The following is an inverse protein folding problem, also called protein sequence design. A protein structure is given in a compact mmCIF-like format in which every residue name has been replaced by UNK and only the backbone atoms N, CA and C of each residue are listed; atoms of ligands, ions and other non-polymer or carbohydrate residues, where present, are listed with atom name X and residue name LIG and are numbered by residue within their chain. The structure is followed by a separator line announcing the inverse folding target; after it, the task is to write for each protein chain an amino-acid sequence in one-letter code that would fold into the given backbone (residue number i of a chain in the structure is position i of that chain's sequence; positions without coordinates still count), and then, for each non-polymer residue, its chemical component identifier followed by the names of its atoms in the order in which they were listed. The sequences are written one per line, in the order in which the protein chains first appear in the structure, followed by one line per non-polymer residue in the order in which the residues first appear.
data_IF_274495163850
#
_entry.id   IF_274495163850
#
_cell.length_a   1.000
_cell.length_b   1.000
_cell.length_c   1.000
_cell.angle_alpha   90.00
_cell.angle_beta   90.00
_cell.angle_gamma   90.00
#
_symmetry.space_group_name_H-M   'P 1'
#
loop_
_entity.id
_entity.type
_entity.pdbx_description
1 polymer ?
#
# COMPACT_ATOMS: atom_id res chain seq x y z
N UNK A 1 -14.87 4.37 13.81
CA UNK A 1 -14.53 4.45 12.72
C UNK A 1 -15.45 5.30 11.78
N UNK A 2 -16.67 5.67 11.71
CA UNK A 2 -17.75 5.81 10.97
C UNK A 2 -17.75 7.47 11.44
N UNK A 3 -17.30 7.70 12.88
CA UNK A 3 -16.91 9.24 13.26
C UNK A 3 -15.86 9.98 12.50
N UNK A 4 -14.44 9.47 12.70
CA UNK A 4 -13.36 9.47 11.90
C UNK A 4 -13.50 9.89 10.37
N UNK A 5 -14.35 8.96 9.54
CA UNK A 5 -14.50 9.18 8.20
C UNK A 5 -15.23 10.82 8.19
N UNK A 6 -16.65 10.37 8.91
CA UNK A 6 -17.65 11.72 8.71
C UNK A 6 -16.96 13.05 8.75
N UNK A 7 -15.89 13.10 9.88
CA UNK A 7 -15.27 14.54 9.95
C UNK A 7 -14.47 14.61 9.20
N UNK A 8 -13.37 13.71 8.70
CA UNK A 8 -12.97 14.21 7.46
C UNK A 8 -13.68 14.18 6.10
N UNK A 9 -14.54 13.74 6.01
CA UNK A 9 -15.91 13.97 4.41
C UNK A 9 -16.31 15.30 4.72
N UNK A 10 -16.43 15.56 6.35
CA UNK A 10 -16.92 17.55 6.17
C UNK A 10 -16.05 18.08 6.16
N UNK A 11 -14.40 17.93 6.30
CA UNK A 11 -13.63 19.06 6.27
C UNK A 11 -13.25 19.23 4.73
N UNK A 12 -13.20 17.89 3.78
CA UNK A 12 -12.87 18.13 2.65
C UNK A 12 -14.06 18.55 1.75
N UNK A 13 -15.45 18.40 2.10
CA UNK A 13 -16.23 19.26 1.63
C UNK A 13 -16.46 20.56 2.23
N UNK A 14 -16.40 21.34 2.87
CA UNK A 14 -15.63 22.47 3.63
C UNK A 14 -14.76 23.18 2.94
N UNK A 15 -13.98 22.07 2.68
CA UNK A 15 -12.40 22.79 1.57
C UNK A 15 -12.99 22.76 -0.03
N UNK A 16 -13.91 21.93 -0.24
CA UNK A 16 -14.26 22.08 -1.76
C UNK A 16 -15.69 23.59 -1.98
N UNK A 17 -16.03 23.80 -1.10
CA UNK A 17 -17.04 25.08 -1.28
C UNK A 17 -16.17 26.31 -0.90
N UNK A 18 -15.45 26.18 -0.24
CA UNK A 18 -14.24 27.42 -0.18
C UNK A 18 -13.19 27.83 -1.24
N UNK A 19 -13.22 26.35 -2.07
CA UNK A 19 -12.30 26.31 -3.48
C UNK A 19 -12.94 26.86 -4.90
N UNK A 20 -11.86 27.86 -5.14
CA UNK A 20 -12.28 28.39 -6.58
C UNK A 20 -12.73 27.36 -7.35
N UNK A 21 -13.82 28.25 -8.53
CA UNK A 21 -14.59 27.04 -9.61
C UNK A 21 -13.03 26.81 -10.45
N UNK A 22 -11.97 27.13 -10.85
CA UNK A 22 -10.79 26.45 -11.17
C UNK A 22 -10.37 25.39 -10.71
N UNK A 23 -10.39 25.27 -9.74
CA UNK A 23 -9.43 24.17 -8.92
C UNK A 23 -10.26 23.14 -8.90
N UNK A 24 -12.35 23.46 -8.94
CA UNK A 24 -12.76 22.33 -9.02
C UNK A 24 -13.17 21.74 -10.63
N UNK A 25 -13.09 22.38 -11.58
CA UNK A 25 -13.52 21.90 -12.63
C UNK A 25 -11.91 21.51 -13.43
N UNK A 26 -10.79 22.08 -13.61
CA UNK A 26 -9.77 21.67 -13.87
C UNK A 26 -9.02 20.50 -13.08
N UNK A 27 -9.02 20.84 -11.68
CA UNK A 27 -8.14 20.18 -10.85
C UNK A 27 -8.72 18.76 -10.38
N UNK A 28 -10.09 18.95 -9.91
CA UNK A 28 -10.83 17.57 -9.20
C UNK A 28 -11.36 17.21 -10.28
N UNK A 29 -12.45 17.62 -11.14
CA UNK A 29 -12.65 17.14 -12.23
C UNK A 29 -12.06 16.55 -13.34
N UNK A 30 -11.50 17.50 -14.10
CA UNK A 30 -10.70 17.32 -15.31
C UNK A 30 -10.12 15.96 -15.35
N UNK A 31 -8.46 15.82 -14.41
CA UNK A 31 -7.66 15.43 -13.46
C UNK A 31 -7.82 14.52 -12.88
N UNK A 32 -8.14 14.50 -11.37
CA UNK A 32 -8.26 13.39 -10.75
C UNK A 32 -10.02 12.36 -10.82
N UNK A 33 -10.84 13.05 -11.43
CA UNK A 33 -12.10 11.97 -11.59
C UNK A 33 -12.42 11.27 -12.96
N UNK A 34 -12.12 12.61 -13.76
CA UNK A 34 -12.09 11.95 -15.45
C UNK A 34 -11.15 10.88 -15.51
N UNK A 35 -9.79 11.00 -15.28
CA UNK A 35 -8.19 10.46 -16.03
C UNK A 35 -7.34 9.56 -14.73
N UNK A 36 -8.17 9.58 -13.26
CA UNK A 36 -7.55 8.92 -12.58
C UNK A 36 -8.06 7.62 -11.77
N UNK A 37 -9.71 8.19 -11.49
CA UNK A 37 -10.98 7.47 -10.48
C UNK A 37 -11.04 6.40 -10.96
N UNK A 38 -10.74 6.00 -12.62
CA UNK A 38 -11.48 4.85 -13.03
C UNK A 38 -9.84 4.08 -12.69
N UNK A 39 -9.30 4.01 -13.13
CA UNK A 39 -8.27 3.49 -12.67
C UNK A 39 -7.98 3.09 -11.53
N UNK A 40 -8.08 3.72 -10.65
CA UNK A 40 -7.49 3.71 -9.50
C UNK A 40 -8.68 2.74 -9.09
N UNK A 41 -10.05 2.72 -9.34
CA UNK A 41 -11.06 1.91 -8.95
C UNK A 41 -11.03 0.50 -9.81
N UNK A 42 -10.51 0.34 -10.81
CA UNK A 42 -10.60 -0.96 -11.60
C UNK A 42 -9.28 -1.54 -11.32
N UNK A 43 -8.75 -0.80 -11.14
CA UNK A 43 -7.16 -1.57 -9.96
C UNK A 43 -7.51 -1.81 -8.42
N UNK A 44 -7.57 -1.45 -7.90
CA UNK A 44 -8.60 -1.77 -6.52
C UNK A 44 -9.22 -2.70 -6.57
N UNK A 45 -10.15 -2.79 -7.51
CA UNK A 45 -11.51 -3.75 -7.63
C UNK A 45 -10.74 -5.04 -8.09
N UNK A 46 -9.94 -5.03 -8.89
CA UNK A 46 -9.25 -5.72 -9.58
C UNK A 46 -8.68 -6.72 -8.89
N UNK A 47 -7.57 -6.32 -8.02
CA UNK A 47 -6.90 -6.70 -6.75
C UNK A 47 -7.42 -7.30 -5.57
N UNK A 48 -8.66 -6.79 -5.46
CA UNK A 48 -9.44 -7.49 -4.19
C UNK A 48 -10.21 -8.83 -4.29
N UNK A 49 -10.65 -8.86 -5.77
CA UNK A 49 -11.31 -9.71 -6.36
C UNK A 49 -10.52 -10.76 -6.49
N UNK A 50 -9.19 -10.64 -7.08
CA UNK A 50 -7.94 -11.82 -7.40
C UNK A 50 -7.68 -12.04 -5.88
N UNK A 51 -7.12 -11.37 -5.07
CA UNK A 51 -6.96 -11.97 -3.34
C UNK A 51 -8.20 -12.90 -3.21
N UNK A 52 -9.26 -12.21 -3.16
CA UNK A 52 -10.44 -13.47 -2.92
C UNK A 52 -10.34 -14.52 -3.36
N UNK A 53 -10.41 -14.66 -5.03
CA UNK A 53 -10.23 -15.71 -5.46
C UNK A 53 -9.26 -16.53 -4.81
N UNK A 54 -8.28 -16.44 -4.61
CA UNK A 54 -7.10 -16.58 -4.80
C UNK A 54 -7.34 -17.18 -3.21
N UNK A 55 -7.68 -16.42 -2.34
CA UNK A 55 -8.05 -16.95 -0.92
C UNK A 55 -8.89 -18.17 -0.86
N UNK A 56 -9.71 -18.21 -1.83
CA UNK A 56 -10.90 -19.47 -2.02
C UNK A 56 -10.45 -20.77 -2.95
N UNK A 57 -9.15 -20.81 -3.25
CA UNK A 57 -8.12 -22.19 -3.87
C UNK A 57 -7.35 -22.24 -3.24
N UNK A 58 -6.61 -21.46 -2.35
CA UNK A 58 -5.53 -22.01 -1.72
C UNK A 58 -5.90 -21.77 -0.04
N UNK A 59 -5.77 -22.47 1.01
CA UNK A 59 -4.67 -22.33 2.31
C UNK A 59 -4.49 -21.44 2.32
N UNK A 60 -4.71 -19.83 2.10
CA UNK A 60 -3.52 -19.17 1.87
C UNK A 60 -2.90 -18.75 3.01
N UNK A 61 -3.80 -18.71 4.32
CA UNK A 61 -3.78 -18.18 5.48
C UNK A 61 -2.40 -19.10 5.96
N UNK A 62 -2.96 -20.15 6.28
CA UNK A 62 -1.92 -21.17 6.68
C UNK A 62 -0.26 -21.36 6.15
N UNK A 63 -0.62 -21.09 4.57
CA UNK A 63 0.91 -20.78 4.22
C UNK A 63 1.47 -19.58 4.23
N UNK A 64 0.79 -18.80 4.46
CA UNK A 64 1.20 -17.50 4.93
C UNK A 64 1.96 -17.39 6.38
N UNK A 65 1.03 -17.78 7.06
CA UNK A 65 1.59 -18.11 8.29
C UNK A 65 2.75 -18.35 8.73
N UNK A 66 2.72 -19.96 7.60
CA UNK A 66 3.90 -20.81 8.61
C UNK A 66 5.06 -20.23 7.69
N UNK A 67 4.92 -19.33 6.67
CA UNK A 67 6.26 -18.73 5.94
C UNK A 67 6.83 -17.18 5.69
N UNK A 68 5.99 -16.54 7.12
CA UNK A 68 6.65 -15.42 7.70
C UNK A 68 7.78 -14.95 7.07
N UNK A 69 8.47 -15.53 7.10
CA UNK A 69 9.90 -14.67 6.93
C UNK A 69 10.26 -14.69 4.88
N UNK A 70 9.58 -15.73 4.09
CA UNK A 70 9.64 -15.46 3.31
C UNK A 70 8.78 -14.16 2.02
N UNK A 71 7.55 -14.12 3.20
CA UNK A 71 6.45 -12.95 3.05
C UNK A 71 7.06 -11.75 3.60
N UNK A 72 8.05 -11.51 4.05
CA UNK A 72 9.24 -10.38 4.76
C UNK A 72 9.57 -10.02 3.00
N UNK A 73 10.33 -11.04 2.41
CA UNK A 73 11.05 -10.38 1.39
C UNK A 73 10.12 -10.40 0.08
N UNK A 74 8.88 -11.38 0.22
CA UNK A 74 7.82 -10.65 -1.24
C UNK A 74 7.62 -9.40 -0.55
N UNK A 75 7.06 -8.88 0.40
CA UNK A 75 7.01 -7.92 0.79
C UNK A 75 7.38 -6.48 0.31
N UNK A 76 8.79 -7.12 0.78
CA UNK A 76 10.32 -6.13 0.21
C UNK A 76 10.35 -5.73 -1.57
N UNK A 77 10.30 -7.10 -2.09
CA UNK A 77 10.39 -7.33 -3.54
C UNK A 77 9.04 -6.45 -3.90
N UNK A 78 7.94 -6.53 -3.92
CA UNK A 78 6.94 -6.13 -4.36
C UNK A 78 6.87 -4.58 -4.33
N UNK A 79 7.52 -3.75 -2.69
CA UNK A 79 7.49 -2.53 -2.99
C UNK A 79 8.69 -1.58 -4.05
N UNK A 80 9.34 -2.26 -4.55
CA UNK A 80 10.05 -1.42 -5.42
C UNK A 80 9.62 -1.26 -6.80
N UNK A 81 8.05 -1.82 -6.88
CA UNK A 81 6.95 -1.49 -7.50
C UNK A 81 6.64 0.05 -7.49
N UNK A 82 6.54 1.14 -8.19
CA UNK A 82 6.22 2.43 -8.08
C UNK A 82 5.01 3.17 -7.49
N UNK A 83 4.08 2.14 -7.30
CA UNK A 83 2.58 2.10 -7.24
C UNK A 83 1.83 1.83 -6.31
N UNK A 84 1.12 2.62 -5.49
CA UNK A 84 0.47 2.38 -3.96
C UNK A 84 -0.65 1.25 -4.32
N UNK A 85 -1.03 0.99 -5.26
CA UNK A 85 -1.69 -0.12 -5.58
C UNK A 85 -1.03 -1.82 -4.64
N UNK A 86 -0.17 -2.23 -5.17
CA UNK A 86 0.29 -3.83 -4.22
C UNK A 86 0.91 -3.70 -2.78
N UNK A 87 0.75 -2.43 -2.20
CA UNK A 87 0.65 -2.45 -0.63
C UNK A 87 -0.78 -2.17 -0.15
N UNK A 88 -1.90 -1.46 -1.04
CA UNK A 88 -2.68 -2.20 -0.45
C UNK A 88 -3.20 -3.65 -0.45
N UNK A 89 -2.72 -4.56 -1.07
CA UNK A 89 -2.71 -5.97 -0.87
C UNK A 89 -2.49 -6.08 0.45
N UNK A 90 -1.41 -6.16 1.20
CA UNK A 90 -0.57 -6.28 2.10
C UNK A 90 -1.62 -5.66 3.45
N UNK A 91 -1.52 -4.41 3.58
CA UNK A 91 -2.95 -3.89 4.03
C UNK A 91 -4.25 -4.70 4.13
N UNK A 92 -4.79 -5.01 2.87
CA UNK A 92 -6.30 -5.79 3.34
C UNK A 92 -5.43 -6.97 3.62
N UNK A 93 -4.79 -8.30 3.63
CA UNK A 93 -4.70 -9.47 4.21
C UNK A 93 -4.23 -9.07 5.25
N UNK A 94 -3.25 -7.69 5.72
CA UNK A 94 -3.11 -7.90 7.19
C UNK A 94 -4.87 -7.21 8.21
N UNK A 95 -5.74 -6.71 7.88
CA UNK A 95 -6.85 -6.57 8.22
C UNK A 95 -7.50 -7.64 8.14
N UNK A 96 -7.80 -8.86 7.59
CA UNK A 96 -7.76 -10.06 7.30
C UNK A 96 -7.50 -11.19 8.15
N UNK A 97 -6.74 -10.90 9.07
CA UNK A 97 -5.58 -11.57 9.90
C UNK A 97 -5.03 -12.37 9.25
N UNK A 98 -4.68 -12.38 7.61
CA UNK A 98 -4.01 -13.48 7.06
C UNK A 98 -2.42 -13.26 7.25
N UNK A 99 -1.95 -11.96 7.31
CA UNK A 99 -0.35 -11.58 7.46
C UNK A 99 -0.41 -11.48 8.48
N UNK A 100 0.92 -11.47 9.53
CA UNK A 100 1.36 -10.92 10.48
C UNK A 100 2.22 -9.29 10.23
N UNK A 101 2.34 -8.59 11.40
CA UNK A 101 2.11 -7.16 11.33
C UNK A 101 4.18 -7.23 10.78
N UNK A 102 4.67 -8.10 11.10
CA UNK A 102 6.47 -7.87 10.14
C UNK A 102 6.26 -7.99 8.84
N UNK A 103 5.16 -8.46 8.02
CA UNK A 103 4.88 -8.62 6.79
C UNK A 103 4.47 -7.29 6.46
N UNK A 104 3.60 -7.21 7.03
CA UNK A 104 2.93 -5.44 7.10
C UNK A 104 4.20 -4.33 6.98
N UNK A 105 4.96 -4.12 8.06
CA UNK A 105 6.03 -3.45 8.58
C UNK A 105 7.14 -3.18 7.34
N UNK A 106 7.61 -4.67 6.52
CA UNK A 106 8.23 -4.67 5.55
C UNK A 106 7.40 -4.11 4.45
N UNK A 107 6.20 -4.06 4.35
CA UNK A 107 5.34 -3.57 3.14
C UNK A 107 5.60 -2.09 3.49
N UNK A 108 5.06 -1.81 3.94
CA UNK A 108 5.06 -0.11 4.78
C UNK A 108 6.18 0.68 4.48
N UNK A 109 7.58 0.16 4.53
CA UNK A 109 8.85 0.31 4.85
C UNK A 109 9.39 0.61 3.13
N UNK A 110 9.07 -0.54 2.59
CA UNK A 110 9.30 -0.69 1.08
C UNK A 110 8.83 0.14 0.25
N UNK A 111 7.61 0.79 0.45
CA UNK A 111 6.63 1.05 -0.63
C UNK A 111 6.55 2.74 -0.76
N UNK A 112 7.04 3.30 -1.49
CA UNK A 112 6.84 4.83 -1.82
C UNK A 112 5.57 5.24 -2.70
N UNK A 113 5.27 4.54 -3.32
CA UNK A 113 3.71 4.68 -3.88
C UNK A 113 4.37 5.35 -5.28
N UNK A 114 2.70 6.10 -5.36
CA UNK A 114 3.26 6.98 -7.02
C UNK A 114 4.23 8.31 -6.64
N UNK A 115 4.96 8.58 -5.51
CA UNK A 115 6.04 9.49 -5.30
C UNK A 115 7.08 9.42 -5.72
N UNK A 116 7.25 8.08 -5.93
CA UNK A 116 8.97 7.49 -6.69
C UNK A 116 8.46 7.80 -7.85
N UNK A 117 7.53 7.97 -8.86
CA UNK A 117 7.21 8.15 -9.95
C UNK A 117 8.01 9.26 -10.92
N UNK A 118 7.83 10.84 -10.39
CA UNK A 118 8.61 11.44 -10.03
C UNK A 118 10.28 11.94 -9.82
N UNK A 119 10.65 10.57 -8.82
CA UNK A 119 11.99 10.58 -8.87
C UNK A 119 12.57 9.89 -10.05
N UNK A 120 11.82 9.04 -10.58
CA UNK A 120 12.58 8.21 -11.65
C UNK A 120 12.34 8.88 -12.43
N UNK A 121 11.54 9.90 -12.89
CA UNK A 121 11.53 10.72 -14.34
C UNK A 121 12.35 11.36 -14.04
N UNK A 122 12.75 12.36 -12.99
CA UNK A 122 14.18 13.15 -12.58
C UNK A 122 15.35 12.30 -12.38
N UNK A 123 16.13 11.08 -11.91
CA UNK A 123 16.97 10.39 -12.06
C UNK A 123 16.72 8.83 -11.73
N UNK A 124 17.02 8.01 -12.65
CA UNK A 124 16.81 6.17 -12.81
C UNK A 124 18.27 6.23 -11.57
N UNK A 125 19.06 6.62 -11.70
CA UNK A 125 20.12 6.21 -10.34
C UNK A 125 19.91 6.27 -9.22
N UNK A 126 19.01 7.94 -8.69
CA UNK A 126 18.53 8.21 -7.62
C UNK A 126 17.40 7.21 -6.76
N UNK A 127 16.59 7.26 -7.85
CA UNK A 127 15.71 5.92 -8.01
C UNK A 127 15.80 5.00 -7.49
N UNK A 128 16.86 3.92 -8.24
CA UNK A 128 17.29 2.45 -8.10
C UNK A 128 18.15 2.71 -6.27
N UNK A 129 18.95 3.75 -6.09
CA UNK A 129 19.28 3.36 -4.32
C UNK A 129 18.19 3.85 -3.75
N UNK A 130 17.55 4.61 -3.99
CA UNK A 130 16.86 4.61 -3.03
C UNK A 130 15.39 3.27 -2.86
N UNK A 131 15.19 2.81 -3.87
CA UNK A 131 14.64 1.58 -3.87
C UNK A 131 15.11 0.38 -2.98
N UNK A 132 16.61 0.06 -3.23
CA UNK A 132 17.82 -0.61 -2.85
C UNK A 132 17.63 -0.12 -1.13
N UNK A 133 17.69 1.03 -0.86
CA UNK A 133 17.60 1.06 0.61
C UNK A 133 16.42 0.76 1.36
N UNK A 134 15.36 1.50 1.01
CA UNK A 134 14.42 0.99 1.29
C UNK A 134 13.97 -0.41 1.48
N UNK A 135 14.53 -1.25 0.28
CA UNK A 135 14.20 -2.80 0.17
C UNK A 135 15.32 -3.53 1.36
N UNK A 136 16.39 -3.25 1.73
CA UNK A 136 17.00 -3.08 2.91
C UNK A 136 16.67 -2.90 4.43
N UNK A 137 16.39 -1.73 4.26
CA UNK A 137 15.61 -1.36 5.60
C UNK A 137 14.03 -2.22 6.13
N UNK A 138 13.66 -2.13 4.70
CA UNK A 138 12.26 -3.31 4.88
C UNK A 138 12.41 -4.79 5.74
N UNK A 139 13.73 -5.44 4.66
CA UNK A 139 14.05 -6.63 5.38
C UNK A 139 14.62 -6.81 6.88
N UNK A 140 15.74 -5.51 6.96
CA UNK A 140 15.87 -5.83 8.28
C UNK A 140 14.81 -5.35 9.57
N UNK A 141 14.26 -4.23 9.63
CA UNK A 141 12.86 -3.98 10.59
C UNK A 141 11.82 -5.13 10.01
N UNK A 142 11.77 -6.04 8.98
CA UNK A 142 10.82 -7.22 9.04
C UNK A 142 11.28 -7.84 9.91
N UNK A 143 12.45 -8.48 9.65
CA UNK A 143 13.14 -9.30 10.31
C UNK A 143 13.27 -9.19 12.10
N UNK A 144 13.36 -7.86 12.46
CA UNK A 144 14.02 -7.44 13.71
C UNK A 144 12.51 -7.91 14.49
N UNK A 145 11.22 -7.09 13.78
CA UNK A 145 10.09 -7.47 14.24
C UNK A 145 9.39 -8.71 14.25
N UNK A 146 10.04 -9.55 13.09
CA UNK A 146 9.37 -11.56 13.55
C UNK A 146 10.19 -11.64 14.74
N UNK A 147 11.53 -11.28 15.09
CA UNK A 147 12.20 -11.87 16.27
C UNK A 147 11.29 -11.01 17.34
N UNK A 148 11.32 -10.16 17.60
CA UNK A 148 10.61 -9.32 18.72
C UNK A 148 8.91 -10.13 19.17
N UNK A 149 8.27 -10.34 17.99
CA UNK A 149 6.96 -11.19 17.77
C UNK A 149 7.39 -12.59 18.21
N UNK A 150 8.56 -13.26 17.93
CA UNK A 150 8.44 -14.47 18.05
C UNK A 150 8.92 -14.58 19.69
N UNK A 151 9.65 -13.84 20.67
CA UNK A 151 9.47 -13.71 22.01
C UNK A 151 8.39 -13.11 22.63
N UNK A 152 8.11 -12.21 22.19
CA UNK A 152 6.69 -11.57 23.14
C UNK A 152 5.16 -12.68 22.87
N UNK A 153 5.19 -13.24 21.94
CA UNK A 153 3.97 -14.53 21.63
C UNK A 153 2.81 -13.33 21.48
N UNK A 154 2.47 -12.33 20.90
CA UNK A 154 1.46 -11.74 20.17
C UNK A 154 1.71 -11.36 18.67
#
# INVERSE_FOLDING_TARGET
MYWVFAVLSLLVLGMLLFAGDHFVEEHLWEHIVRHHLLNIFLWTLGAMIVIRLLAGYIDVSTWISDNTALMILVAALIGIIPESGPHLVFVSLFAAGVIPLPVLLASCISQDGHTALPLLAHSRSVFLKAKVINFFVAIVVGFLMLAIQSVAGF
#
